data_IF_182170333021
#
_entry.id   IF_182170333021
#
_cell.length_a   1.000
_cell.length_b   1.000
_cell.length_c   1.000
_cell.angle_alpha   90.00
_cell.angle_beta   90.00
_cell.angle_gamma   90.00
#
_symmetry.space_group_name_H-M   'P 1'
#
loop_
_entity.id
_entity.type
_entity.pdbx_description
1 polymer ?
#
# COMPACT_ATOMS: atom_id res chain seq x y z
N UNK A 1 -17.52 -0.22 -25.53
CA UNK A 1 -17.83 -0.19 -23.47
C UNK A 1 -17.51 0.83 -23.33
N UNK A 2 -18.17 1.95 -22.63
CA UNK A 2 -17.81 2.91 -21.98
C UNK A 2 -16.44 2.96 -20.85
N UNK A 3 -15.49 3.65 -20.77
CA UNK A 3 -14.45 3.33 -20.38
C UNK A 3 -14.61 3.42 -18.66
N UNK A 4 -15.75 4.12 -18.05
CA UNK A 4 -16.48 3.93 -16.77
C UNK A 4 -17.20 2.75 -16.25
N UNK A 5 -17.45 1.50 -17.40
CA UNK A 5 -18.07 0.62 -17.30
C UNK A 5 -17.36 -0.62 -17.16
N UNK A 6 -15.69 -0.15 -18.22
CA UNK A 6 -15.29 -1.43 -18.35
C UNK A 6 -14.76 -2.00 -17.23
N UNK A 7 -13.85 -1.13 -16.02
CA UNK A 7 -14.00 -1.73 -15.13
C UNK A 7 -14.66 -2.30 -14.30
N UNK A 8 -15.98 -2.63 -14.21
CA UNK A 8 -17.07 -3.16 -13.67
C UNK A 8 -17.82 -4.30 -14.98
N UNK A 9 -17.87 -4.27 -15.67
CA UNK A 9 -18.47 -5.72 -16.66
C UNK A 9 -17.44 -6.82 -16.73
N UNK A 10 -17.72 -7.76 -16.50
CA UNK A 10 -17.46 -9.24 -16.32
C UNK A 10 -15.86 -9.10 -15.50
N UNK A 11 -15.56 -8.50 -14.97
CA UNK A 11 -14.42 -8.17 -14.00
C UNK A 11 -14.53 -8.40 -12.30
N UNK A 12 -13.93 -9.73 -12.24
CA UNK A 12 -14.02 -10.40 -11.01
C UNK A 12 -12.84 -9.57 -9.74
N UNK A 13 -12.15 -9.29 -10.64
CA UNK A 13 -10.21 -8.57 -10.31
C UNK A 13 -10.39 -7.14 -9.70
N UNK A 14 -11.44 -6.56 -9.51
CA UNK A 14 -11.79 -5.14 -8.71
C UNK A 14 -11.19 -4.86 -7.70
N UNK A 15 -10.41 -5.61 -6.93
CA UNK A 15 -10.24 -5.35 -5.72
C UNK A 15 -8.43 -6.16 -5.61
N UNK A 16 -7.98 -6.46 -7.12
CA UNK A 16 -6.69 -6.97 -6.74
C UNK A 16 -5.13 -5.87 -6.88
N UNK A 17 -4.03 -6.37 -6.93
CA UNK A 17 -3.42 -5.50 -6.81
C UNK A 17 -2.56 -4.38 -7.86
N UNK A 18 -3.89 -5.26 -8.76
CA UNK A 18 -3.00 -4.99 -10.47
C UNK A 18 -2.92 -2.83 -10.73
N UNK A 19 -3.93 -2.62 -9.77
CA UNK A 19 -3.58 -0.92 -9.75
C UNK A 19 -2.25 -0.40 -8.85
N UNK A 20 -2.47 -1.13 -7.82
CA UNK A 20 -1.31 -0.59 -7.00
C UNK A 20 0.60 -0.74 -7.25
N UNK A 21 0.55 -2.02 -8.33
CA UNK A 21 1.70 -2.29 -8.76
C UNK A 21 2.20 -1.27 -9.98
N UNK A 22 1.30 -0.49 -10.36
CA UNK A 22 1.61 0.55 -11.61
C UNK A 22 1.40 2.06 -11.18
N UNK A 23 1.30 2.28 -9.51
CA UNK A 23 1.31 3.38 -9.15
C UNK A 23 2.11 4.25 -9.10
N UNK A 24 3.69 3.92 -8.92
CA UNK A 24 4.52 4.58 -9.01
C UNK A 24 4.89 5.79 -9.93
N UNK A 25 4.53 5.99 -11.03
CA UNK A 25 4.79 6.93 -12.08
C UNK A 25 4.00 7.90 -11.24
N UNK A 26 2.92 7.77 -10.69
CA UNK A 26 2.33 9.26 -10.39
C UNK A 26 2.54 9.67 -9.15
N UNK A 27 3.08 8.92 -8.43
CA UNK A 27 4.14 9.97 -7.16
C UNK A 27 4.94 10.39 -7.61
N UNK A 28 6.35 9.97 -8.68
CA UNK A 28 7.53 10.55 -9.51
C UNK A 28 6.67 11.53 -10.17
N UNK A 29 5.58 11.69 -10.61
CA UNK A 29 5.18 13.14 -11.20
C UNK A 29 4.99 14.34 -10.18
N UNK A 30 4.71 13.88 -8.56
CA UNK A 30 4.09 14.46 -7.70
C UNK A 30 4.74 14.93 -6.80
N UNK A 31 6.32 14.36 -6.51
CA UNK A 31 7.51 14.26 -5.56
C UNK A 31 7.12 14.94 -4.55
N UNK A 32 6.61 14.83 -3.01
CA UNK A 32 6.30 15.32 -1.65
C UNK A 32 4.98 16.21 -2.04
N UNK A 33 3.79 16.21 -2.56
CA UNK A 33 2.20 16.21 -2.84
C UNK A 33 1.77 14.84 -3.25
N UNK A 34 1.17 14.36 -1.94
CA UNK A 34 0.61 13.13 -1.62
C UNK A 34 -0.83 13.30 -2.31
N UNK A 35 -1.52 14.36 -1.95
CA UNK A 35 -2.71 14.70 -2.68
C UNK A 35 -2.97 14.63 -4.11
N UNK A 36 -1.80 15.20 -4.62
CA UNK A 36 -1.86 15.13 -5.87
C UNK A 36 -1.41 13.67 -6.42
N UNK A 37 -0.71 13.08 -5.96
CA UNK A 37 -0.44 11.74 -6.12
C UNK A 37 -1.15 10.95 -6.45
N UNK A 38 -1.90 10.96 -5.08
CA UNK A 38 -3.18 10.08 -5.08
C UNK A 38 -4.41 10.16 -6.07
N UNK A 39 -4.64 11.21 -6.44
CA UNK A 39 -5.79 11.82 -7.41
C UNK A 39 -5.23 11.35 -9.18
N UNK A 40 -4.24 11.39 -9.39
CA UNK A 40 -3.46 10.90 -10.36
C UNK A 40 -3.84 9.50 -10.56
N UNK A 41 -3.43 8.45 -9.38
CA UNK A 41 -3.85 7.05 -9.08
C UNK A 41 -5.15 7.15 -9.57
N UNK A 42 -6.09 7.61 -8.90
CA UNK A 42 -7.41 7.51 -9.02
C UNK A 42 -7.60 7.20 -9.97
N UNK A 43 -7.62 7.97 -10.77
CA UNK A 43 -7.67 8.28 -12.07
C UNK A 43 -7.80 7.20 -12.85
N UNK A 44 -6.79 6.62 -12.78
CA UNK A 44 -5.76 5.39 -13.97
C UNK A 44 -6.28 4.42 -13.09
N UNK A 45 -6.41 4.32 -11.68
CA UNK A 45 -6.68 3.08 -10.81
C UNK A 45 -8.73 2.79 -11.89
N UNK A 46 -9.25 3.24 -11.56
CA UNK A 46 -10.58 3.54 -11.84
C UNK A 46 -11.06 3.18 -13.25
N UNK A 47 -9.96 2.95 -14.44
CA UNK A 47 -10.23 2.51 -15.61
C UNK A 47 -10.41 0.95 -15.42
N UNK A 48 -9.67 0.23 -14.04
CA UNK A 48 -9.94 -1.09 -14.09
C UNK A 48 -10.05 -1.86 -12.50
N UNK A 49 -10.14 -1.00 -11.53
CA UNK A 49 -10.46 -1.32 -10.36
C UNK A 49 -11.62 -0.57 -9.69
N UNK A 50 -11.78 -0.85 -8.55
CA UNK A 50 -12.81 -0.21 -7.46
C UNK A 50 -12.62 -0.48 -6.54
N UNK A 51 -13.16 0.19 -5.23
CA UNK A 51 -12.99 -0.13 -4.04
C UNK A 51 -11.95 0.15 -3.63
N UNK A 52 -11.09 -1.35 -2.84
CA UNK A 52 -9.86 -0.93 -2.03
C UNK A 52 -8.86 -1.19 -3.41
N UNK A 53 -8.98 -2.22 -4.05
CA UNK A 53 -8.45 -1.80 -5.69
C UNK A 53 -7.46 -0.42 -5.94
N UNK A 54 -9.00 0.33 -5.80
CA UNK A 54 -8.56 2.06 -5.97
C UNK A 54 -7.68 3.04 -5.10
N UNK A 55 -8.30 2.28 -3.47
CA UNK A 55 -7.75 3.12 -2.81
C UNK A 55 -6.30 2.45 -2.19
N UNK A 56 -5.60 1.27 -2.94
CA UNK A 56 -4.55 0.39 -2.30
C UNK A 56 -3.62 1.65 -3.54
N UNK A 57 -4.10 1.89 -4.66
CA UNK A 57 -3.40 2.79 -5.67
C UNK A 57 -3.27 4.00 -5.24
N UNK A 58 -4.01 5.11 -4.71
CA UNK A 58 -3.91 5.81 -4.06
C UNK A 58 -3.77 6.08 -3.12
N UNK A 59 -3.35 5.05 -2.04
CA UNK A 59 -2.59 4.77 -1.05
C UNK A 59 -0.80 4.99 -1.20
N UNK A 60 -0.67 3.92 -1.98
CA UNK A 60 0.93 3.58 -2.28
C UNK A 60 1.19 5.14 -3.42
N UNK A 61 0.81 5.28 -3.90
CA UNK A 61 1.24 6.36 -5.06
C UNK A 61 1.01 8.22 -3.82
N UNK A 62 0.48 8.32 -2.87
CA UNK A 62 0.67 9.09 -2.07
C UNK A 62 1.55 8.96 -1.09
N UNK A 63 2.02 7.87 -0.54
CA UNK A 63 3.11 7.43 0.62
C UNK A 63 4.45 7.64 -0.49
N UNK A 64 4.15 6.87 -1.43
CA UNK A 64 5.63 6.97 -1.94
C UNK A 64 6.25 8.47 -2.20
N UNK A 65 4.67 9.31 -2.68
CA UNK A 65 5.08 10.76 -2.83
C UNK A 65 5.73 11.22 -1.67
N UNK A 66 5.33 11.16 -0.79
CA UNK A 66 5.66 11.38 0.80
C UNK A 66 7.16 11.48 1.25
N UNK A 67 7.59 10.07 0.87
CA UNK A 67 8.80 9.67 1.35
C UNK A 67 9.62 10.46 0.39
N UNK A 68 9.35 11.28 -0.64
CA UNK A 68 10.53 12.03 -1.01
C UNK A 68 10.97 12.83 -0.32
N UNK A 69 9.93 13.35 0.53
CA UNK A 69 10.18 14.27 1.49
C UNK A 69 10.41 13.93 3.66
N UNK A 70 10.11 12.68 3.23
CA UNK A 70 10.27 12.18 4.71
C UNK A 70 11.23 11.53 4.97
N UNK A 71 11.99 10.79 6.16
CA UNK A 71 13.33 10.45 6.48
C UNK A 71 12.49 8.79 6.84
N UNK A 72 11.63 8.62 7.63
CA UNK A 72 10.90 7.46 7.89
C UNK A 72 9.62 7.24 7.29
N UNK A 73 10.34 5.85 6.64
CA UNK A 73 8.89 5.09 5.55
C UNK A 73 7.48 4.84 5.70
N UNK A 74 7.55 4.59 7.44
CA UNK A 74 6.27 4.50 8.35
C UNK A 74 5.51 5.82 8.45
N UNK A 75 6.12 6.59 8.40
CA UNK A 75 5.63 8.01 8.50
C UNK A 75 4.78 8.38 6.83
N UNK A 76 5.66 8.07 6.29
CA UNK A 76 5.09 8.29 5.35
C UNK A 76 3.75 7.27 4.86
N UNK A 77 3.81 5.89 5.12
CA UNK A 77 2.23 5.38 5.18
C UNK A 77 1.30 5.90 6.09
N UNK A 78 1.23 6.42 6.82
CA UNK A 78 0.99 7.84 7.71
C UNK A 78 0.29 8.56 6.62
N UNK A 79 1.26 9.12 6.32
CA UNK A 79 0.38 10.21 4.91
C UNK A 79 -0.58 9.52 3.86
N UNK A 80 -0.13 8.66 3.24
CA UNK A 80 -0.99 7.69 2.50
C UNK A 80 -2.59 7.19 2.69
N UNK A 81 -2.36 6.77 4.09
CA UNK A 81 -3.52 6.64 5.06
C UNK A 81 -4.91 7.71 4.86
N UNK A 82 -3.69 8.87 5.20
CA UNK A 82 -4.88 10.40 4.59
C UNK A 82 -5.36 10.75 3.09
N UNK A 83 -4.98 9.86 2.12
CA UNK A 83 -5.94 9.94 1.16
C UNK A 83 -6.25 9.31 0.78
N UNK A 84 -6.85 8.31 1.59
CA UNK A 84 -8.18 7.12 1.41
C UNK A 84 -8.76 7.63 2.25
N UNK A 85 -10.40 6.77 2.35
CA UNK A 85 -11.74 6.76 3.05
C UNK A 85 -10.93 6.21 4.40
N UNK A 86 -11.09 6.77 5.70
CA UNK A 86 -10.41 6.61 6.93
C UNK A 86 -11.01 5.34 7.29
N UNK A 87 -12.65 5.17 6.95
CA UNK A 87 -13.34 3.80 7.47
C UNK A 87 -13.16 2.78 6.14
N UNK A 88 -12.60 2.47 4.94
CA UNK A 88 -12.85 1.61 4.14
C UNK A 88 -11.81 0.57 4.57
N UNK A 89 -12.04 -0.53 4.35
CA UNK A 89 -11.58 -1.83 5.08
C UNK A 89 -9.40 -1.77 4.69
N UNK A 90 -9.38 -1.27 3.73
CA UNK A 90 -7.56 -1.32 3.41
C UNK A 90 -7.40 -0.46 4.53
N UNK A 91 -8.02 0.74 4.84
CA UNK A 91 -7.23 1.50 5.58
C UNK A 91 -7.53 1.10 7.27
N UNK A 92 -7.96 0.42 7.32
CA UNK A 92 -8.47 -0.48 8.71
C UNK A 92 -7.14 -1.62 8.74
N UNK A 93 -6.82 -1.95 7.40
CA UNK A 93 -6.12 -3.47 7.54
C UNK A 93 -4.42 -2.98 7.60
N UNK A 94 -4.58 -1.47 7.01
CA UNK A 94 -3.14 -0.91 6.94
C UNK A 94 -2.72 -0.76 8.69
N UNK A 95 -4.14 0.12 9.43
CA UNK A 95 -3.62 0.57 10.18
C UNK A 95 -3.59 -0.87 11.48
N UNK A 96 -4.38 -1.94 11.59
CA UNK A 96 -3.80 -3.40 11.68
C UNK A 96 -2.31 -3.07 11.42
N UNK A 97 -1.29 -3.75 10.23
CA UNK A 97 -0.30 -3.94 10.39
C UNK A 97 0.38 -2.80 10.85
N UNK A 98 0.48 -1.38 10.64
CA UNK A 98 0.96 -0.70 11.59
C UNK A 98 1.07 -1.06 13.34
N UNK A 99 0.07 -1.20 13.76
CA UNK A 99 0.34 -1.52 15.00
C UNK A 99 0.94 -2.44 15.89
N UNK A 100 1.34 -3.46 14.87
CA UNK A 100 1.80 -4.87 14.75
C UNK A 100 3.42 -4.15 14.68
N UNK A 101 4.05 -3.33 13.65
CA UNK A 101 5.42 -3.16 13.58
C UNK A 101 6.25 -3.50 14.56
N UNK A 102 6.04 -2.99 15.40
CA UNK A 102 7.06 -2.93 16.46
C UNK A 102 6.96 -4.10 17.41
N UNK A 103 6.26 -4.96 17.31
CA UNK A 103 6.58 -6.48 17.60
C UNK A 103 6.72 -7.82 16.92
N UNK A 104 7.49 -7.52 15.58
CA UNK A 104 7.93 -8.39 15.09
C UNK A 104 9.15 -8.80 14.82
N UNK A 105 9.26 -10.06 14.99
CA UNK A 105 10.81 -10.91 15.14
C UNK A 105 11.32 -10.99 13.54
N UNK A 106 10.43 -11.00 12.44
CA UNK A 106 11.31 -11.24 11.24
C UNK A 106 10.32 -10.95 10.30
N UNK A 107 9.84 -11.65 9.16
CA UNK A 107 9.63 -11.75 7.93
C UNK A 107 8.58 -13.07 8.09
N UNK A 108 9.41 -14.29 8.39
CA UNK A 108 8.50 -15.45 8.45
C UNK A 108 6.89 -14.96 9.87
N UNK A 109 7.03 -14.20 10.47
CA UNK A 109 6.25 -13.85 11.70
C UNK A 109 5.33 -12.99 10.84
N UNK A 110 5.65 -11.82 10.36
CA UNK A 110 4.51 -11.16 9.21
C UNK A 110 4.17 -12.18 8.61
N UNK A 111 4.24 -12.52 7.66
CA UNK A 111 4.00 -13.63 6.77
C UNK A 111 2.45 -14.26 7.41
N UNK A 112 3.36 -14.93 8.68
CA UNK A 112 1.74 -15.84 9.10
C UNK A 112 0.93 -14.78 9.52
N UNK A 113 0.74 -13.71 9.97
CA UNK A 113 -0.12 -12.49 10.44
C UNK A 113 -0.47 -12.19 9.53
N UNK A 114 -0.15 -11.69 8.31
CA UNK A 114 -1.12 -11.89 7.00
C UNK A 114 -2.16 -13.09 6.47
N UNK A 115 -1.09 -14.35 6.84
CA UNK A 115 -2.10 -15.48 6.33
C UNK A 115 -3.39 -15.77 7.38
N UNK A 116 -3.07 -15.84 8.49
CA UNK A 116 -4.25 -15.97 9.62
C UNK A 116 -5.25 -14.68 9.71
N UNK A 117 -4.48 -13.32 9.31
CA UNK A 117 -6.16 -12.47 8.62
C UNK A 117 -6.81 -12.35 7.60
N UNK A 118 -6.11 -12.90 6.67
CA UNK A 118 -6.76 -12.95 5.38
C UNK A 118 -7.01 -14.44 4.75
N UNK A 119 -7.61 -15.15 5.61
CA UNK A 119 -7.27 -16.70 5.46
C UNK A 119 -8.71 -16.89 4.66
N UNK A 120 -8.39 -17.46 3.20
CA UNK A 120 -9.62 -17.43 2.49
C UNK A 120 -9.66 -16.04 1.20
N UNK A 121 -8.35 -15.20 1.64
CA UNK A 121 -8.01 -14.23 0.69
C UNK A 121 -7.36 -14.66 -0.53
N UNK A 122 -7.83 -14.21 -1.48
CA UNK A 122 -6.87 -14.73 -3.01
C UNK A 122 -5.44 -13.97 -2.65
N UNK A 123 -4.36 -14.36 -3.31
CA UNK A 123 -2.79 -13.98 -2.87
C UNK A 123 -2.81 -12.43 -3.39
N UNK A 124 -3.30 -12.11 -4.44
CA UNK A 124 -2.89 -11.17 -5.13
C UNK A 124 -3.98 -10.12 -4.92
N UNK A 125 -4.70 -10.32 -4.18
CA UNK A 125 -5.78 -8.79 -3.28
C UNK A 125 -5.10 -7.93 -2.69
N UNK A 126 -5.69 -6.73 -3.07
CA UNK A 126 -4.83 -5.11 -2.38
C UNK A 126 -4.71 -5.51 -0.73
N UNK A 127 -5.52 -5.80 -0.33
CA UNK A 127 -5.19 -5.88 1.28
C UNK A 127 -3.84 -6.39 2.03
N UNK A 128 -3.99 -7.60 1.51
CA UNK A 128 -2.98 -8.47 2.34
C UNK A 128 -1.77 -8.40 1.68
N UNK A 129 -1.44 -7.91 0.37
CA UNK A 129 0.12 -7.01 -0.13
C UNK A 129 -0.09 -6.09 0.55
N UNK A 130 -0.73 -5.21 0.77
CA UNK A 130 -0.49 -3.92 1.43
C UNK A 130 0.13 -3.77 2.57
N UNK A 131 -0.71 -4.89 3.55
CA UNK A 131 0.02 -4.98 5.04
C UNK A 131 1.23 -5.67 4.68
N UNK A 132 1.81 -6.73 3.58
CA UNK A 132 2.75 -7.47 3.83
C UNK A 132 4.45 -6.06 3.35
N UNK A 133 3.39 -5.05 2.28
CA UNK A 133 4.53 -4.29 1.99
C UNK A 133 4.86 -3.25 3.56
N UNK A 134 3.46 -3.02 4.33
CA UNK A 134 4.25 -1.98 5.29
C UNK A 134 5.37 -2.96 6.31
N UNK A 135 4.73 -4.43 6.85
CA UNK A 135 5.55 -5.05 7.31
C UNK A 135 6.94 -5.06 6.81
N UNK A 136 7.47 -5.38 5.41
CA UNK A 136 8.65 -5.25 4.92
C UNK A 136 9.14 -3.89 5.21
N UNK A 137 8.60 -2.97 4.71
CA UNK A 137 8.99 -1.51 5.13
C UNK A 137 9.55 -1.47 6.60
N UNK A 138 8.71 -2.04 7.53
CA UNK A 138 9.20 -1.65 8.97
C UNK A 138 10.06 -2.83 9.41
N UNK A 139 10.90 -3.81 8.74
CA UNK A 139 11.49 -4.66 8.58
C UNK A 139 12.79 -4.08 7.86
N UNK A 140 12.74 -3.67 6.95
CA UNK A 140 13.76 -2.77 6.07
C UNK A 140 14.33 -1.59 7.14
N UNK A 141 13.51 -1.04 7.83
CA UNK A 141 14.10 -0.20 8.67
C UNK A 141 15.14 -0.32 9.66
N UNK A 142 14.84 -1.58 9.93
CA UNK A 142 15.33 -2.34 11.46
C UNK A 142 16.66 -3.09 10.73
N UNK A 143 16.87 -3.02 9.44
CA UNK A 143 18.42 -3.54 8.86
C UNK A 143 19.50 -2.21 8.61
N UNK A 144 18.44 -1.12 7.98
CA UNK A 144 19.41 -0.21 7.86
C UNK A 144 20.00 1.02 8.96
N UNK A 145 19.20 0.54 10.43
CA UNK A 145 19.51 1.28 11.48
C UNK A 145 20.79 0.22 12.55
N UNK A 146 21.04 -0.95 11.89
CA UNK A 146 21.63 -1.64 12.78
C UNK A 146 22.95 -1.99 11.48
N UNK A 147 24.29 -1.43 12.27
CA UNK A 147 25.44 -1.74 12.08
C UNK A 147 25.72 -2.68 10.71
N UNK A 148 26.53 -2.57 9.79
CA UNK A 148 26.40 -3.47 8.56
C UNK A 148 27.77 -4.74 9.22
N UNK A 149 27.72 -5.96 9.55
CA UNK A 149 28.44 -6.42 9.86
C UNK A 149 30.29 -6.26 9.21
N UNK A 150 30.16 -5.29 8.26
CA UNK A 150 31.75 -4.98 7.56
C UNK A 150 32.16 -3.49 7.91
N UNK A 151 31.32 -3.26 9.18
CA UNK A 151 31.65 -1.81 9.62
C UNK A 151 32.36 -2.90 11.23
N UNK A 152 32.48 -3.89 11.22
CA UNK A 152 33.19 -4.30 12.94
C UNK A 152 34.75 -5.01 12.58
#
# INVERSE_FOLDING_TARGET
>A
VPARRAGVIDNPYLEWIGADIRCDPWAYAAPGWPERAAEMAYRDAYLSHRRNGVYGAMFFAAAISAAFVLEDPLDAVGIGLTEIPAECRLAKDIRWALGKTKSLSGWQEARALVDGRFQGMHAVHTNNNACLTVFGLALGCLLYTSPSPRDS
#
